data_IF_017889223017
#
_entry.id   IF_017889223017
#
_cell.length_a   1.000
_cell.length_b   1.000
_cell.length_c   1.000
_cell.angle_alpha   90.00
_cell.angle_beta   90.00
_cell.angle_gamma   90.00
#
_symmetry.space_group_name_H-M   'P 1'
#
loop_
_entity.id
_entity.type
_entity.pdbx_description
1 polymer ?
#
# COMPACT_ATOMS: atom_id res chain seq x y z
N UNK A 1 9.80 8.70 -14.18
CA UNK A 1 8.78 8.69 -14.05
C UNK A 1 7.86 8.79 -12.62
N UNK A 2 6.81 9.80 -13.00
CA UNK A 2 5.95 9.78 -11.38
C UNK A 2 4.74 8.84 -11.98
N UNK A 3 4.57 7.58 -10.97
CA UNK A 3 3.94 6.78 -11.62
C UNK A 3 3.18 6.03 -10.20
N UNK A 4 1.53 5.40 -11.26
CA UNK A 4 0.67 4.54 -9.92
C UNK A 4 1.05 3.15 -10.68
N UNK A 5 1.21 2.27 -10.26
CA UNK A 5 1.20 0.56 -10.67
C UNK A 5 0.25 -0.26 -8.85
N UNK A 6 0.23 -1.71 -9.67
CA UNK A 6 0.18 -2.79 -8.98
C UNK A 6 -1.27 -2.67 -7.82
N UNK A 7 -2.53 -1.84 -8.33
CA UNK A 7 -3.45 -1.35 -7.88
C UNK A 7 -3.81 -2.94 -7.32
N UNK A 8 -4.57 -2.67 -5.93
CA UNK A 8 -5.70 -3.59 -5.43
C UNK A 8 -7.24 -2.97 -4.73
N UNK A 9 -8.14 -3.40 -5.13
CA UNK A 9 -9.42 -3.30 -4.85
C UNK A 9 -9.86 -4.11 -3.57
N UNK A 10 -10.26 -3.65 -2.42
CA UNK A 10 -10.65 -4.09 -1.67
C UNK A 10 -11.84 -3.25 -1.29
N UNK A 11 -13.17 -4.35 -1.27
CA UNK A 11 -14.55 -4.16 -0.89
C UNK A 11 -14.95 -3.96 0.58
N UNK A 12 -15.17 -2.52 0.92
CA UNK A 12 -15.53 -2.49 2.48
C UNK A 12 -17.04 -2.22 2.21
N UNK A 13 -17.59 -1.63 3.23
CA UNK A 13 -19.46 -2.41 3.64
C UNK A 13 -20.35 -0.60 3.01
N UNK A 14 -18.96 0.08 2.89
CA UNK A 14 -19.64 1.69 2.13
C UNK A 14 -18.74 2.64 0.98
N UNK A 15 -17.47 1.79 1.23
CA UNK A 15 -16.45 2.46 -0.23
C UNK A 15 -15.94 1.25 -0.74
N UNK A 16 -15.67 1.47 -1.83
CA UNK A 16 -14.36 0.21 -2.30
C UNK A 16 -13.18 1.11 -2.05
N UNK A 17 -12.28 0.61 -1.42
CA UNK A 17 -10.86 1.13 -1.43
C UNK A 17 -9.82 0.51 -2.02
N UNK A 18 -9.17 1.66 -3.00
CA UNK A 18 -8.02 1.15 -4.05
C UNK A 18 -6.42 1.62 -3.07
N UNK A 19 -6.06 0.70 -2.60
CA UNK A 19 -5.05 0.80 -2.37
C UNK A 19 -3.41 0.24 -3.56
N UNK A 20 -2.81 1.49 -3.82
CA UNK A 20 -1.63 1.46 -5.07
C UNK A 20 -0.40 1.89 -5.19
N UNK A 21 0.55 1.32 -5.77
CA UNK A 21 1.74 1.68 -5.65
C UNK A 21 2.13 3.54 -5.95
N UNK A 22 3.02 4.26 -5.54
CA UNK A 22 3.07 5.19 -6.09
C UNK A 22 4.60 5.73 -5.78
N UNK A 23 4.96 6.52 -7.11
CA UNK A 23 6.57 6.82 -7.35
C UNK A 23 6.77 7.93 -6.73
N UNK A 24 7.44 8.99 -6.10
CA UNK A 24 7.34 10.76 -6.26
C UNK A 24 7.99 10.83 -7.17
N UNK A 25 9.17 9.89 -7.35
CA UNK A 25 10.27 10.24 -8.48
C UNK A 25 11.95 9.46 -7.88
N UNK A 26 11.99 9.23 -6.14
CA UNK A 26 12.90 8.87 -5.54
C UNK A 26 12.60 7.51 -5.15
N UNK A 27 11.68 7.28 -4.34
CA UNK A 27 10.97 5.89 -3.85
C UNK A 27 9.23 5.47 -4.09
N UNK A 28 8.98 3.94 -3.86
CA UNK A 28 8.06 3.35 -3.66
C UNK A 28 7.12 3.38 -2.37
N UNK A 29 6.20 4.06 -2.35
CA UNK A 29 5.44 4.01 -1.17
C UNK A 29 4.04 3.57 -2.00
N UNK A 30 3.09 2.77 -0.92
CA UNK A 30 1.88 2.58 -0.74
C UNK A 30 0.60 3.82 -0.45
N UNK A 31 0.14 4.25 -1.60
CA UNK A 31 -1.10 5.04 -1.31
C UNK A 31 -2.40 4.49 -1.12
N UNK A 32 -3.46 5.00 -0.76
CA UNK A 32 -4.95 5.19 -0.71
C UNK A 32 -5.80 5.34 -1.33
N UNK A 33 -6.57 5.33 -2.28
CA UNK A 33 -8.38 6.48 -2.58
C UNK A 33 -9.53 5.57 -2.08
N UNK A 34 -10.39 6.08 -1.79
CA UNK A 34 -11.87 5.29 -1.98
C UNK A 34 -12.39 5.69 -3.12
N UNK A 35 -13.72 5.16 -3.21
CA UNK A 35 -14.89 5.65 -4.25
C UNK A 35 -15.96 4.99 -3.51
N UNK A 36 -17.39 5.17 -4.40
CA UNK A 36 -18.29 4.60 -3.94
C UNK A 36 -18.72 4.26 -5.12
N UNK A 37 -18.45 5.11 -6.66
CA UNK A 37 -18.78 4.72 -7.51
C UNK A 37 -18.29 4.68 -8.84
N UNK A 38 -17.07 4.60 -8.60
CA UNK A 38 -15.33 4.94 -9.32
C UNK A 38 -15.66 5.80 -10.66
N UNK A 39 -16.31 6.37 -10.09
CA UNK A 39 -16.20 8.42 -10.87
C UNK A 39 -15.59 9.34 -10.25
N UNK A 40 -15.78 9.22 -9.12
CA UNK A 40 -15.17 10.36 -7.82
C UNK A 40 -14.61 9.86 -6.96
N UNK A 41 -12.87 9.65 -7.14
CA UNK A 41 -12.07 9.53 -5.69
C UNK A 41 -11.74 10.26 -5.18
N UNK A 42 -11.67 9.86 -3.60
CA UNK A 42 -11.50 10.62 -2.39
C UNK A 42 -9.89 9.92 -1.90
N UNK A 43 -9.02 11.29 -1.86
CA UNK A 43 -7.83 10.41 -1.84
C UNK A 43 -7.81 10.48 -0.19
N UNK A 44 -6.97 9.63 0.56
CA UNK A 44 -6.86 9.84 1.70
C UNK A 44 -5.33 11.05 2.07
N UNK A 45 -6.20 11.51 3.10
CA UNK A 45 -5.39 12.69 4.02
C UNK A 45 -3.87 12.25 4.28
N UNK A 46 -3.60 11.24 4.65
CA UNK A 46 -2.99 10.43 5.29
C UNK A 46 -1.65 9.85 4.55
N UNK A 47 -2.02 9.85 2.79
CA UNK A 47 -1.40 9.10 1.70
C UNK A 47 0.08 9.95 2.13
N UNK A 48 1.31 8.62 2.16
CA UNK A 48 1.20 7.28 1.37
C UNK A 48 0.71 7.06 3.42
N UNK A 49 0.50 5.89 2.75
CA UNK A 49 -0.25 5.03 4.15
C UNK A 49 0.68 3.65 4.68
N UNK A 50 1.70 3.94 3.71
CA UNK A 50 2.55 2.67 4.02
C UNK A 50 3.89 3.04 3.29
N UNK A 51 5.41 2.99 4.25
CA UNK A 51 6.37 3.33 3.69
C UNK A 51 7.03 2.64 4.00
N UNK A 52 8.69 2.29 3.23
CA UNK A 52 9.95 1.67 3.55
C UNK A 52 9.70 1.98 4.82
N UNK A 53 10.71 0.91 5.43
CA UNK A 53 11.34 0.85 6.86
C UNK A 53 12.33 1.81 6.69
N UNK A 54 12.36 2.31 8.26
CA UNK A 54 13.09 3.33 8.66
C UNK A 54 14.89 2.89 8.60
N UNK A 55 14.80 2.23 9.00
CA UNK A 55 16.08 1.26 8.96
C UNK A 55 16.35 0.69 7.61
N UNK A 56 17.83 1.31 7.44
CA UNK A 56 18.14 1.15 6.18
C UNK A 56 19.16 -0.30 6.25
N UNK A 57 19.42 -0.64 6.89
CA UNK A 57 19.44 -2.14 7.06
C UNK A 57 17.97 -3.79 6.53
N UNK A 58 16.87 -3.52 6.79
CA UNK A 58 15.77 -3.79 6.58
C UNK A 58 15.91 -4.08 4.96
N UNK A 59 15.07 -5.35 4.48
CA UNK A 59 15.10 -5.99 3.00
C UNK A 59 14.16 -5.06 2.22
N UNK A 60 13.24 -4.28 3.09
CA UNK A 60 11.98 -3.24 2.74
C UNK A 60 12.40 -1.66 2.77
N UNK A 61 13.95 -1.48 3.08
CA UNK A 61 13.63 0.34 2.88
C UNK A 61 14.14 0.91 1.80
N UNK A 62 14.25 0.42 0.89
CA UNK A 62 14.67 1.43 -0.71
C UNK A 62 13.19 1.44 -1.39
N UNK A 63 12.23 0.73 -0.47
CA UNK A 63 10.91 0.91 -1.34
C UNK A 63 10.00 -0.19 -1.24
N UNK A 64 8.31 0.50 -1.02
CA UNK A 64 7.18 -0.69 -0.53
C UNK A 64 6.05 -0.78 -1.86
N UNK A 65 5.44 -1.59 -2.41
CA UNK A 65 5.12 -1.86 -3.80
C UNK A 65 3.59 -2.96 -3.69
N UNK A 66 2.66 -3.48 -4.14
CA UNK A 66 2.00 -4.70 -5.02
C UNK A 66 1.57 -4.51 -2.90
N UNK A 67 0.47 -3.68 -2.65
CA UNK A 67 -0.03 -4.02 -1.79
C UNK A 67 -1.79 -5.43 -1.82
N UNK A 68 -2.02 -5.84 -1.09
CA UNK A 68 -2.96 -7.12 -1.43
C UNK A 68 -3.31 -7.17 0.46
N UNK A 69 -4.61 -6.95 0.49
CA UNK A 69 -5.24 -6.17 2.16
C UNK A 69 -6.15 -7.41 2.05
N UNK A 70 -5.87 -8.36 3.34
CA UNK A 70 -6.97 -9.38 3.34
C UNK A 70 -7.50 -9.49 4.77
N UNK A 71 -8.73 -9.35 5.18
CA UNK A 71 -9.43 -9.27 6.48
C UNK A 71 -9.56 -10.65 7.12
N UNK A 72 -8.55 -11.19 8.03
CA UNK A 72 -9.14 -12.41 8.78
C UNK A 72 -9.77 -11.99 10.30
N UNK A 73 -10.88 -12.56 10.76
CA UNK A 73 -11.48 -11.99 11.94
C UNK A 73 -11.34 -10.40 12.05
N UNK A 74 -10.91 -10.20 13.28
CA UNK A 74 -10.08 -8.44 13.68
C UNK A 74 -9.27 -7.76 13.48
N UNK A 75 -8.29 -8.67 12.31
CA UNK A 75 -7.26 -8.00 11.70
C UNK A 75 -7.41 -8.17 10.42
N UNK A 76 -6.74 -6.80 9.91
CA UNK A 76 -6.32 -6.76 8.23
C UNK A 76 -4.54 -7.37 8.42
N UNK A 77 -4.35 -7.81 7.51
CA UNK A 77 -3.04 -8.48 7.02
C UNK A 77 -2.77 -7.60 5.44
N UNK A 78 -1.75 -7.46 5.55
CA UNK A 78 -1.28 -6.66 4.36
C UNK A 78 -0.19 -7.60 3.56
N UNK A 79 -0.08 -8.27 2.30
CA UNK A 79 1.04 -8.61 2.15
C UNK A 79 1.28 -7.93 1.18
N UNK A 80 2.92 -7.20 1.11
CA UNK A 80 3.35 -6.32 -0.22
C UNK A 80 4.80 -6.46 -0.48
N UNK A 81 5.38 -6.01 -1.50
CA UNK A 81 6.84 -5.70 -1.86
C UNK A 81 7.84 -5.71 -1.53
N UNK A 82 8.44 -5.91 -0.91
CA UNK A 82 9.61 -4.32 -0.30
C UNK A 82 10.97 -4.39 -1.18
N UNK A 83 11.36 -3.76 -1.01
CA UNK A 83 12.81 -3.50 -2.04
C UNK A 83 14.00 -2.93 -1.40
N UNK A 84 15.16 -3.72 -1.44
CA UNK A 84 16.62 -3.60 -1.16
C UNK A 84 17.44 -3.31 -1.96
N UNK A 85 18.24 -2.19 -2.66
CA UNK A 85 19.10 -2.54 -3.95
C UNK A 85 17.75 -2.91 -4.92
N UNK A 86 18.43 -3.96 -5.88
CA UNK A 86 17.87 -4.26 -7.01
C UNK A 86 17.21 -5.69 -6.84
N UNK A 87 16.86 -5.92 -5.32
CA UNK A 87 16.46 -7.34 -4.76
C UNK A 87 14.63 -6.57 -4.56
N UNK A 88 13.23 -7.50 -4.79
CA UNK A 88 12.25 -7.28 -4.16
C UNK A 88 11.80 -8.76 -3.47
N UNK A 89 11.61 -8.78 -2.21
CA UNK A 89 11.04 -9.67 -1.38
C UNK A 89 9.31 -9.65 -0.84
N UNK A 90 8.83 -10.41 -0.94
CA UNK A 90 7.13 -10.58 0.11
C UNK A 90 7.44 -10.36 1.51
N UNK A 91 6.92 -9.20 1.98
CA UNK A 91 6.62 -8.90 3.21
C UNK A 91 4.97 -8.94 3.67
N UNK A 92 4.59 -9.00 4.91
CA UNK A 92 3.30 -9.01 5.74
C UNK A 92 3.34 -7.96 6.63
N UNK A 93 2.53 -7.09 6.89
CA UNK A 93 2.05 -6.13 7.32
C UNK A 93 0.81 -6.66 7.98
N UNK A 94 0.55 -6.13 9.34
CA UNK A 94 -0.99 -6.38 10.04
C UNK A 94 -1.41 -5.33 11.23
N UNK A 95 -2.43 -4.90 10.59
CA UNK A 95 -2.98 -4.09 12.17
C UNK A 95 -4.36 -4.66 12.25
N UNK A 96 -4.55 -4.28 13.97
CA UNK A 96 -6.32 -4.44 14.20
C UNK A 96 -6.97 -3.80 13.80
N UNK A 97 -8.24 -4.43 13.63
CA UNK A 97 -9.50 -3.04 13.36
C UNK A 97 -9.67 -2.38 14.89
N UNK A 98 -9.72 -1.11 14.31
CA UNK A 98 -10.28 -0.48 15.44
C UNK A 98 -11.52 -0.79 16.57
#
# INVERSE_FOLDING_TARGET
>A
SRAVRETELFKGPKYFHVLYGGYDGKIWRIGHVRTRDFRTFEPNPHNPIFTPSADRDAWDCDGVLTPHVIEIGDTYYMIYAGKKGNEWQTGLAKVRKP
#
